data_IF_031446005599
#
_entry.id   IF_031446005599
#
_cell.length_a   1.000
_cell.length_b   1.000
_cell.length_c   1.000
_cell.angle_alpha   90.00
_cell.angle_beta   90.00
_cell.angle_gamma   90.00
#
_symmetry.space_group_name_H-M   'P 1'
#
loop_
_entity.id
_entity.type
_entity.pdbx_description
1 polymer ?
#
# COMPACT_ATOMS: atom_id res chain seq x y z
N UNK A 1 -22.98 -11.94 -9.35
CA UNK A 1 -22.92 -11.25 -7.57
C UNK A 1 -21.51 -11.80 -7.60
N UNK A 2 -20.26 -11.41 -7.10
CA UNK A 2 -18.89 -11.73 -6.69
C UNK A 2 -19.02 -12.66 -5.60
N UNK A 3 -18.09 -13.56 -4.77
CA UNK A 3 -17.92 -14.11 -3.97
C UNK A 3 -17.42 -13.41 -3.14
N UNK A 4 -16.25 -12.75 -3.50
CA UNK A 4 -15.60 -11.71 -2.82
C UNK A 4 -15.13 -10.46 -3.54
N UNK A 5 -15.45 -9.29 -2.68
CA UNK A 5 -14.63 -8.06 -3.18
C UNK A 5 -13.36 -7.55 -2.39
N UNK A 6 -12.66 -7.60 -2.86
CA UNK A 6 -11.34 -7.21 -1.75
C UNK A 6 -11.24 -6.22 -2.17
N UNK A 7 -11.50 -4.62 -1.19
CA UNK A 7 -11.32 -3.56 -0.83
C UNK A 7 -9.87 -2.43 -0.58
N UNK A 8 -8.94 -2.30 -1.20
CA UNK A 8 -7.69 -1.66 -1.37
C UNK A 8 -6.71 -2.93 -2.09
N UNK A 9 -5.74 -2.45 -2.95
CA UNK A 9 -5.09 -3.16 -3.91
C UNK A 9 -3.28 -3.19 -3.20
N UNK A 10 -3.45 -2.94 -1.94
CA UNK A 10 -1.83 -3.56 -1.07
C UNK A 10 -1.65 -4.26 -0.70
N UNK A 11 -0.72 -4.50 0.02
CA UNK A 11 0.15 -6.20 0.41
C UNK A 11 -1.11 -6.90 0.79
N UNK A 12 -1.64 -6.96 1.39
CA UNK A 12 -2.73 -8.29 2.17
C UNK A 12 -3.91 -8.06 1.09
N UNK A 13 -4.52 -7.26 0.78
CA UNK A 13 -5.53 -7.37 -0.52
C UNK A 13 -4.71 -8.23 -2.02
N UNK A 14 -3.49 -7.98 -2.14
CA UNK A 14 -3.30 -9.06 -3.27
C UNK A 14 -2.83 -9.90 -3.03
N UNK A 15 -2.51 -10.14 -1.48
CA UNK A 15 -2.79 -11.68 -0.95
C UNK A 15 -3.81 -12.55 -0.69
N UNK A 16 -4.63 -11.78 -0.44
CA UNK A 16 -5.86 -12.26 -0.02
C UNK A 16 -6.33 -13.04 -1.14
N UNK A 17 -6.81 -11.87 -2.12
CA UNK A 17 -7.04 -12.21 -3.42
C UNK A 17 -6.37 -13.64 -4.88
N UNK A 18 -5.30 -13.45 -4.35
CA UNK A 18 -4.58 -14.44 -5.09
C UNK A 18 -5.21 -15.77 -4.26
N UNK A 19 -4.93 -16.22 -2.97
CA UNK A 19 -5.41 -17.05 -2.83
C UNK A 19 -7.05 -17.33 -2.51
N UNK A 20 -7.89 -16.58 -2.92
CA UNK A 20 -9.20 -16.65 -3.04
C UNK A 20 -9.56 -16.72 -4.17
N UNK A 21 -8.97 -16.42 -5.40
CA UNK A 21 -8.80 -17.04 -6.74
C UNK A 21 -8.44 -18.35 -7.03
N UNK A 22 -7.29 -18.98 -6.55
CA UNK A 22 -6.54 -20.27 -6.17
C UNK A 22 -7.84 -20.97 -5.50
N UNK A 23 -8.49 -20.51 -4.29
CA UNK A 23 -9.58 -21.67 -4.07
C UNK A 23 -10.67 -21.81 -4.93
N UNK A 24 -10.81 -21.13 -6.33
CA UNK A 24 -12.35 -21.00 -7.20
C UNK A 24 -13.22 -19.88 -6.79
N UNK A 25 -13.08 -19.10 -5.88
CA UNK A 25 -13.85 -18.33 -6.03
C UNK A 25 -13.83 -17.07 -6.93
N UNK A 26 -15.12 -16.34 -7.53
CA UNK A 26 -15.53 -15.33 -8.31
C UNK A 26 -15.04 -13.72 -7.36
N UNK A 27 -13.40 -13.48 -7.58
CA UNK A 27 -13.12 -12.22 -6.85
C UNK A 27 -12.86 -11.13 -7.35
N UNK A 28 -12.99 -10.03 -7.02
CA UNK A 28 -13.16 -8.67 -8.01
C UNK A 28 -11.60 -7.93 -6.96
N UNK A 29 -11.00 -7.20 -7.17
CA UNK A 29 -9.97 -6.39 -6.18
C UNK A 29 -9.92 -4.63 -6.92
N UNK A 30 -10.78 -4.25 -5.66
CA UNK A 30 -10.80 -2.50 -5.89
C UNK A 30 -9.72 -2.33 -5.56
N UNK A 31 -9.12 -1.24 -5.95
CA UNK A 31 -7.92 -0.24 -5.93
C UNK A 31 -7.30 0.11 -6.43
N UNK A 32 -6.02 1.00 -5.81
CA UNK A 32 -4.91 1.21 -6.65
C UNK A 32 -3.80 0.64 -6.24
N UNK A 33 -3.04 -0.46 -7.30
CA UNK A 33 -1.75 -1.68 -6.86
C UNK A 33 -0.70 -0.56 -6.01
N UNK A 34 -0.55 -1.20 -5.18
CA UNK A 34 0.86 -0.57 -4.00
C UNK A 34 0.97 1.04 -3.46
N UNK A 35 -0.28 1.62 -4.26
CA UNK A 35 -0.36 3.26 -3.71
C UNK A 35 0.45 4.28 -2.21
N UNK A 36 -0.06 3.31 -1.28
CA UNK A 36 0.77 3.60 -0.73
C UNK A 36 2.35 3.72 -0.21
N UNK A 37 2.60 2.55 -0.88
CA UNK A 37 3.98 2.42 -0.92
C UNK A 37 4.35 3.06 -2.20
N UNK A 38 3.86 3.19 -3.08
CA UNK A 38 4.48 3.54 -4.61
C UNK A 38 4.17 5.08 -4.29
N UNK A 39 2.97 5.53 -3.57
CA UNK A 39 2.75 6.96 -3.72
C UNK A 39 2.99 7.73 -2.66
N UNK A 40 3.47 7.37 -1.50
CA UNK A 40 3.52 7.96 -0.34
C UNK A 40 4.41 7.64 0.79
N UNK A 41 5.22 7.27 0.38
CA UNK A 41 6.52 7.22 1.23
C UNK A 41 7.61 7.55 0.21
N UNK A 42 8.46 8.30 0.95
CA UNK A 42 9.47 9.08 0.38
C UNK A 42 10.51 8.57 -0.72
N UNK A 43 11.00 8.86 -1.78
CA UNK A 43 12.37 8.45 -2.66
C UNK A 43 13.26 8.43 -1.49
N UNK A 44 14.35 7.23 -1.40
CA UNK A 44 15.55 7.01 -0.48
C UNK A 44 15.20 6.26 0.47
N UNK A 45 13.97 6.26 1.25
CA UNK A 45 13.55 5.68 2.30
C UNK A 45 13.72 4.07 2.41
N UNK A 46 13.99 3.29 3.01
CA UNK A 46 14.40 1.80 3.37
C UNK A 46 13.50 0.96 3.95
N UNK A 47 12.92 0.04 3.81
CA UNK A 47 12.34 -0.98 4.49
C UNK A 47 12.93 -1.68 5.64
N UNK A 48 11.89 -0.78 6.36
CA UNK A 48 12.27 -1.67 8.33
C UNK A 48 11.82 -3.08 8.71
N UNK A 49 11.47 -3.60 7.79
CA UNK A 49 11.12 -4.96 7.46
C UNK A 49 11.93 -6.11 7.17
N UNK A 50 12.23 -7.14 7.68
CA UNK A 50 13.17 -8.17 7.43
C UNK A 50 12.57 -8.71 6.08
N UNK A 51 13.36 -8.87 5.14
CA UNK A 51 13.30 -10.03 4.23
C UNK A 51 12.05 -10.80 3.81
N UNK A 52 12.39 -11.77 5.14
CA UNK A 52 10.94 -12.81 5.24
C UNK A 52 9.95 -12.00 5.68
N UNK A 53 9.80 -11.21 6.47
CA UNK A 53 8.40 -10.50 6.92
C UNK A 53 7.88 -9.52 5.58
N UNK A 54 8.56 -9.00 4.51
CA UNK A 54 8.37 -8.55 3.70
C UNK A 54 7.69 -9.67 2.56
N UNK A 55 7.23 -10.65 2.24
CA UNK A 55 6.97 -11.32 1.57
C UNK A 55 5.02 -11.07 1.49
N UNK A 56 5.12 -10.97 -0.40
CA UNK A 56 3.17 -10.94 0.29
C UNK A 56 3.00 -12.61 -0.10
N UNK A 57 1.78 -12.99 0.52
CA UNK A 57 1.11 -14.23 0.64
C UNK A 57 0.58 -15.06 -0.96
N UNK A 58 0.90 -15.82 -1.60
CA UNK A 58 0.25 -16.68 -2.35
C UNK A 58 -0.14 -17.61 -2.14
N UNK A 59 -0.99 -18.43 -3.23
CA UNK A 59 -1.04 -20.06 -3.07
C UNK A 59 0.52 -20.53 -3.19
N UNK A 60 0.55 -21.79 -2.39
CA UNK A 60 1.88 -22.57 -2.24
C UNK A 60 3.48 -21.99 -1.93
N UNK A 61 3.19 -20.84 -1.59
CA UNK A 61 4.54 -20.01 -0.92
C UNK A 61 5.46 -19.47 -2.01
N UNK A 62 5.47 -19.08 -3.50
CA UNK A 62 5.32 -18.60 -4.41
C UNK A 62 5.20 -17.33 -4.59
N UNK A 63 6.27 -16.82 -5.81
CA UNK A 63 5.94 -14.78 -5.83
C UNK A 63 6.60 -14.38 -4.99
N UNK A 64 7.79 -15.05 -4.37
CA UNK A 64 7.92 -14.18 -2.64
C UNK A 64 9.15 -12.76 -3.21
N UNK A 65 9.21 -11.85 -2.43
CA UNK A 65 10.51 -10.93 -2.80
C UNK A 65 11.79 -11.54 -3.01
N UNK A 66 12.44 -12.66 -2.77
CA UNK A 66 13.84 -13.28 -2.29
C UNK A 66 13.17 -13.85 -4.31
N UNK A 67 12.40 -14.09 -4.53
CA UNK A 67 11.91 -14.80 -6.23
C UNK A 67 12.46 -12.96 -7.12
N UNK A 68 11.87 -12.46 -6.61
CA UNK A 68 11.25 -11.01 -7.45
C UNK A 68 12.97 -10.40 -7.26
N UNK A 69 13.82 -10.52 -6.21
CA UNK A 69 14.55 -9.82 -6.16
C UNK A 69 16.17 -10.71 -7.26
N UNK A 70 15.80 -12.20 -6.63
CA UNK A 70 16.62 -12.75 -7.79
C UNK A 70 16.53 -12.43 -9.76
N UNK A 71 15.51 -11.87 -9.83
CA UNK A 71 14.83 -11.55 -11.30
C UNK A 71 15.90 -10.73 -12.05
N UNK A 72 16.07 -9.95 -10.77
CA UNK A 72 16.69 -8.27 -10.85
C UNK A 72 18.34 -8.43 -10.88
N UNK A 73 18.97 -9.49 -10.08
CA UNK A 73 20.17 -9.66 -9.78
C UNK A 73 20.32 -9.19 -8.44
N UNK A 74 19.24 -8.82 -7.74
CA UNK A 74 19.33 -8.10 -6.51
C UNK A 74 19.38 -9.55 -5.46
N UNK A 75 19.94 -9.15 -3.99
CA UNK A 75 19.96 -10.23 -3.20
C UNK A 75 18.69 -9.52 -1.69
N UNK A 76 17.71 -10.53 -1.63
CA UNK A 76 17.14 -10.07 -0.22
C UNK A 76 17.42 -10.91 1.23
N UNK A 77 18.64 -10.50 1.35
CA UNK A 77 19.02 -10.85 3.19
C UNK A 77 18.85 -9.93 4.22
N UNK A 78 18.97 -10.95 5.63
CA UNK A 78 19.03 -9.99 6.41
C UNK A 78 20.49 -9.38 6.94
N UNK A 79 19.71 -7.84 7.55
CA UNK A 79 20.59 -7.03 7.63
C UNK A 79 20.85 -6.18 6.43
N UNK A 80 20.54 -6.36 5.12
CA UNK A 80 20.53 -5.56 3.85
C UNK A 80 19.40 -4.99 3.86
N UNK A 81 18.83 -3.65 4.08
CA UNK A 81 17.23 -2.88 4.26
C UNK A 81 17.31 -2.75 2.22
N UNK A 82 16.27 -3.06 2.14
CA UNK A 82 15.76 -3.22 0.96
C UNK A 82 15.09 -1.44 0.58
N UNK A 83 15.74 -0.82 -0.60
CA UNK A 83 14.90 0.00 -1.02
C UNK A 83 13.00 0.21 -0.81
N UNK A 84 12.20 1.23 -0.36
CA UNK A 84 11.09 1.24 -0.93
C UNK A 84 10.36 0.74 -2.17
N UNK A 85 11.58 1.57 -3.04
CA UNK A 85 10.85 1.19 -4.31
C UNK A 85 11.09 0.16 -4.82
N UNK A 86 11.65 -0.87 -4.55
CA UNK A 86 12.14 -2.29 -4.63
C UNK A 86 10.86 -3.16 -4.68
N UNK A 87 10.27 -2.86 -3.02
CA UNK A 87 9.24 -3.34 -2.45
C UNK A 87 7.62 -2.93 -3.24
N UNK A 88 7.95 -1.63 -3.48
CA UNK A 88 6.74 -1.32 -4.82
C UNK A 88 6.68 -2.22 -6.32
N UNK A 89 7.74 -2.07 -6.39
CA UNK A 89 7.84 -2.82 -7.67
C UNK A 89 7.73 -4.40 -7.59
N UNK A 90 8.12 -4.63 -6.30
CA UNK A 90 7.61 -6.25 -6.28
C UNK A 90 6.58 -6.51 -5.83
N UNK A 91 5.39 -5.55 -5.20
CA UNK A 91 4.20 -5.85 -4.87
C UNK A 91 3.35 -5.80 -6.58
N UNK A 92 4.01 -4.88 -7.16
CA UNK A 92 3.38 -4.60 -8.73
C UNK A 92 3.63 -6.01 -9.22
N UNK A 93 4.82 -6.58 -9.37
CA UNK A 93 5.27 -7.45 -10.10
C UNK A 93 4.43 -8.87 -9.50
N UNK A 94 3.80 -8.66 -8.37
CA UNK A 94 2.99 -10.15 -7.65
C UNK A 94 1.56 -9.62 -8.37
N UNK A 95 1.27 -8.56 -8.33
CA UNK A 95 -0.10 -8.38 -8.70
C UNK A 95 -0.15 -8.97 -9.91
N UNK A 96 0.17 -8.98 -10.95
CA UNK A 96 0.57 -9.97 -12.58
C UNK A 96 0.97 -11.01 -12.47
N UNK A 97 2.00 -11.77 -11.78
CA UNK A 97 2.13 -13.08 -11.25
C UNK A 97 1.30 -14.30 -10.87
N UNK A 98 0.83 -13.29 -9.38
CA UNK A 98 0.46 -14.66 -8.53
C UNK A 98 -1.42 -15.24 -8.92
N UNK A 99 -1.65 -14.90 -9.89
CA UNK A 99 -2.86 -15.64 -10.33
C UNK A 99 -4.35 -14.92 -10.07
N UNK A 100 -4.20 -13.50 -9.50
CA UNK A 100 -4.95 -13.34 -9.51
C UNK A 100 -6.27 -12.08 -10.31
N UNK A 101 -7.19 -12.31 -10.03
CA UNK A 101 -7.86 -10.91 -11.11
C UNK A 101 -7.31 -10.01 -11.29
N UNK A 102 -7.32 -8.99 -12.40
CA UNK A 102 -6.68 -7.73 -12.54
C UNK A 102 -7.81 -6.58 -11.65
N UNK A 103 -6.70 -5.93 -11.23
CA UNK A 103 -7.29 -4.84 -10.36
C UNK A 103 -7.69 -4.02 -11.08
N UNK A 104 -9.31 -3.65 -10.32
CA UNK A 104 -9.88 -2.27 -11.05
C UNK A 104 -9.29 -1.51 -9.69
N UNK A 105 -8.62 -0.48 -10.66
CA UNK A 105 -8.03 0.82 -9.76
C UNK A 105 -9.33 2.18 -10.12
N UNK A 106 -10.10 1.54 -8.77
CA UNK A 106 -11.08 2.30 -8.51
C UNK A 106 -11.55 2.38 -6.86
N UNK A 107 -12.09 3.90 -6.98
CA UNK A 107 -12.11 4.24 -5.22
C UNK A 107 -13.00 3.41 -4.55
N UNK A 108 -13.61 2.72 -3.95
CA UNK A 108 -14.26 2.07 -2.77
C UNK A 108 -15.11 3.37 -2.05
N UNK A 109 -16.15 3.93 -2.06
CA UNK A 109 -16.88 4.77 -1.12
C UNK A 109 -17.40 4.73 -0.47
N UNK A 110 -18.32 3.35 -0.16
CA UNK A 110 -18.90 2.60 0.79
C UNK A 110 -19.33 1.21 0.47
N UNK A 111 -19.20 0.39 1.77
CA UNK A 111 -19.79 -0.97 2.24
C UNK A 111 -20.69 -0.99 2.65
N UNK A 112 -22.28 -1.48 2.20
CA UNK A 112 -23.29 -1.71 3.24
C UNK A 112 -23.98 -2.96 3.36
N UNK A 113 -24.77 -3.53 4.28
CA UNK A 113 -25.69 -4.18 3.97
C UNK A 113 -26.74 -4.21 3.02
N UNK A 114 -27.07 -5.62 2.61
CA UNK A 114 -27.73 -5.38 1.80
C UNK A 114 -28.81 -6.94 1.54
N UNK A 115 -29.28 -7.31 2.22
CA UNK A 115 -30.44 -8.36 2.40
C UNK A 115 -29.25 -9.82 2.82
N UNK A 116 -29.03 -10.91 2.01
CA UNK A 116 -27.80 -11.67 2.33
C UNK A 116 -26.54 -11.26 2.07
N UNK A 117 -26.22 -10.05 1.45
CA UNK A 117 -25.25 -9.92 0.86
C UNK A 117 -24.75 -8.75 1.14
N UNK A 118 -23.60 -8.26 0.94
CA UNK A 118 -22.75 -6.62 0.29
C UNK A 118 -22.83 -5.80 -0.65
N UNK A 119 -23.86 -4.70 -0.77
CA UNK A 119 -23.52 -3.42 -1.57
C UNK A 119 -22.46 -2.49 -1.55
N UNK A 120 -21.65 -2.67 -2.25
CA UNK A 120 -20.17 -2.25 -2.83
C UNK A 120 -20.30 -0.95 -3.79
N UNK A 121 -20.10 0.63 -3.17
CA UNK A 121 -20.18 1.66 -4.03
C UNK A 121 -18.87 2.07 -4.48
N UNK A 122 -18.62 2.33 -5.69
CA UNK A 122 -17.70 2.86 -6.06
C UNK A 122 -18.03 4.52 -6.71
N UNK A 123 -16.58 5.40 -6.58
CA UNK A 123 -16.93 6.52 -6.81
C UNK A 123 -17.40 6.56 -8.13
N UNK A 124 -16.77 6.19 -8.84
CA UNK A 124 -17.42 5.91 -10.89
C UNK A 124 -18.55 4.88 -11.00
N UNK A 125 -18.97 4.74 -11.64
CA UNK A 125 -19.97 3.31 -12.00
C UNK A 125 -21.11 3.10 -10.98
N UNK A 126 -21.52 1.61 -11.48
CA UNK A 126 -23.03 1.49 -10.61
C UNK A 126 -22.47 0.83 -9.54
N UNK A 127 -23.24 0.18 -8.53
CA UNK A 127 -22.84 -0.21 -7.14
C UNK A 127 -22.90 -1.94 -7.56
N UNK A 128 -21.77 -2.28 -7.37
CA UNK A 128 -21.84 -4.05 -7.06
C UNK A 128 -22.22 -4.76 -5.75
N UNK A 129 -22.77 -6.30 -5.99
CA UNK A 129 -23.30 -6.60 -5.01
C UNK A 129 -22.09 -7.89 -4.74
N UNK A 130 -21.82 -8.41 -3.68
CA UNK A 130 -20.68 -9.16 -3.28
C UNK A 130 -21.32 -10.31 -2.16
N UNK A 131 -21.03 -11.38 -1.95
CA UNK A 131 -21.29 -12.08 -0.51
C UNK A 131 -20.68 -11.68 0.65
N UNK A 132 -19.28 -11.65 0.00
CA UNK A 132 -17.83 -11.05 1.14
C UNK A 132 -17.30 -10.19 0.43
N UNK A 133 -17.17 -9.21 1.84
CA UNK A 133 -15.83 -8.38 1.26
C UNK A 133 -15.31 -8.30 2.46
N UNK A 134 -13.64 -8.26 1.91
CA UNK A 134 -12.41 -7.95 2.79
C UNK A 134 -11.71 -6.94 2.02
N UNK A 135 -11.60 -5.98 3.53
CA UNK A 135 -11.13 -4.84 3.84
C UNK A 135 -9.99 -4.25 3.87
N UNK A 136 -9.28 -4.49 3.15
CA UNK A 136 -7.50 -4.26 3.13
C UNK A 136 -6.85 -2.86 3.13
N UNK A 137 -7.77 -1.65 2.80
CA UNK A 137 -7.70 -0.30 2.95
C UNK A 137 -6.52 0.45 3.39
N UNK A 138 -5.77 -0.36 4.11
CA UNK A 138 -4.38 -0.12 4.75
C UNK A 138 -5.08 1.44 5.82
N UNK A 139 -3.43 1.88 5.95
CA UNK A 139 -3.29 2.95 7.43
C UNK A 139 -3.59 4.53 6.77
N UNK A 140 -3.74 4.43 5.75
CA UNK A 140 -3.93 5.90 4.70
C UNK A 140 -5.04 6.70 4.94
N UNK A 141 -5.65 6.20 4.92
CA UNK A 141 -7.12 6.81 5.51
C UNK A 141 -7.31 7.05 7.02
N UNK A 142 -6.55 6.74 8.09
CA UNK A 142 -6.55 7.24 9.26
C UNK A 142 -4.67 7.82 9.65
N UNK A 143 -4.54 8.63 8.31
CA UNK A 143 -3.86 9.73 9.10
C UNK A 143 -4.29 10.17 10.36
N UNK A 144 -2.93 10.97 11.01
CA UNK A 144 -3.41 11.95 12.09
C UNK A 144 -2.46 13.15 11.69
N UNK A 145 -3.49 14.35 12.05
CA UNK A 145 -2.81 16.00 12.34
C UNK A 145 -3.39 15.88 13.65
N UNK A 146 -2.37 15.99 14.70
CA UNK A 146 -2.45 16.90 16.12
C UNK A 146 -2.58 18.10 16.01
N UNK A 147 -3.77 17.97 16.65
CA UNK A 147 -5.02 19.28 16.88
C UNK A 147 -4.34 20.85 17.06
N UNK A 148 -2.88 20.61 17.93
CA UNK A 148 -2.18 22.01 18.05
C UNK A 148 -1.87 22.40 16.72
N UNK A 149 -1.85 21.56 15.38
CA UNK A 149 -1.33 21.86 13.83
C UNK A 149 -2.21 22.16 13.01
N UNK A 150 -3.33 22.25 13.39
CA UNK A 150 -4.60 22.18 12.72
C UNK A 150 -5.26 23.65 12.49
N UNK A 151 -4.57 24.28 13.16
CA UNK A 151 -5.11 26.13 13.44
C UNK A 151 -4.08 26.86 12.32
N UNK A 152 -2.60 25.63 12.19
CA UNK A 152 -1.51 26.76 11.26
C UNK A 152 -2.33 26.34 9.63
N UNK A 153 -1.98 28.01 9.39
CA UNK A 153 -1.74 27.65 7.60
C UNK A 153 -1.18 26.93 7.10
N UNK A 154 -1.93 25.62 5.91
CA UNK A 154 -1.82 25.24 5.17
C UNK A 154 -0.16 24.86 4.46
N UNK A 155 0.52 26.01 4.14
CA UNK A 155 1.89 26.47 3.75
C UNK A 155 2.87 25.78 4.88
N UNK A 156 2.49 26.16 6.11
CA UNK A 156 3.45 25.63 7.45
C UNK A 156 3.32 24.05 7.92
N UNK A 157 2.53 23.67 7.23
CA UNK A 157 2.88 21.88 7.89
C UNK A 157 2.45 21.01 7.04
N UNK A 158 2.76 19.97 6.57
CA UNK A 158 2.18 18.95 5.75
C UNK A 158 2.76 17.66 6.41
N UNK A 159 1.44 16.59 6.75
CA UNK A 159 1.77 15.08 6.52
C UNK A 159 3.09 14.00 5.88
N UNK A 160 3.73 13.71 6.49
CA UNK A 160 5.03 13.22 6.21
C UNK A 160 4.35 12.03 4.64
N UNK A 161 3.12 11.50 4.84
CA UNK A 161 2.79 10.44 3.76
C UNK A 161 2.82 11.41 2.80
N UNK A 162 2.20 12.87 2.82
CA UNK A 162 2.62 13.71 1.80
C UNK A 162 3.23 14.11 0.69
N UNK A 163 4.70 13.26 0.90
CA UNK A 163 6.11 13.46 0.27
C UNK A 163 6.38 12.47 -0.08
N UNK A 164 6.47 11.92 -1.12
CA UNK A 164 7.19 11.32 -2.06
C UNK A 164 8.41 11.71 -1.95
N UNK A 165 8.48 13.10 -3.18
CA UNK A 165 9.41 13.74 -3.17
C UNK A 165 10.06 14.78 -2.47
N UNK A 166 11.24 15.25 -1.64
CA UNK A 166 11.47 16.26 -0.67
C UNK A 166 12.08 17.31 -1.12
N UNK A 167 12.74 17.56 -2.23
CA UNK A 167 13.41 18.53 -3.29
C UNK A 167 12.24 19.75 -2.60
N UNK A 168 11.02 19.79 -2.34
CA UNK A 168 10.25 21.29 -2.01
C UNK A 168 10.76 21.84 -1.21
N UNK A 169 11.46 20.83 -0.28
CA UNK A 169 12.32 21.45 1.17
C UNK A 169 13.35 21.63 1.06
N UNK A 170 14.21 21.73 0.06
CA UNK A 170 15.76 21.84 -0.12
C UNK A 170 16.12 23.08 -0.15
N UNK A 171 17.19 23.50 1.23
CA UNK A 171 17.47 24.97 1.62
C UNK A 171 16.26 25.58 2.56
N UNK A 172 15.46 24.96 2.98
CA UNK A 172 14.60 25.71 3.77
C UNK A 172 15.20 24.95 5.75
N UNK A 173 14.24 25.18 6.26
CA UNK A 173 14.60 24.63 7.97
C UNK A 173 13.46 24.49 8.43
N UNK A 174 13.79 22.97 8.04
CA UNK A 174 12.44 22.43 8.58
C UNK A 174 12.42 21.13 9.94
N UNK A 175 10.87 21.51 10.68
CA UNK A 175 11.15 20.60 11.92
C UNK A 175 10.02 19.46 11.45
N UNK A 176 10.63 18.54 12.19
CA UNK A 176 10.21 17.11 11.81
C UNK A 176 9.50 16.79 12.95
N UNK A 177 8.13 16.28 13.00
CA UNK A 177 7.50 16.17 14.58
C UNK A 177 7.10 14.55 14.06
N UNK A 178 7.85 14.04 15.04
CA UNK A 178 7.81 12.69 15.71
C UNK A 178 8.93 12.14 15.96
N UNK A 179 8.27 10.87 16.28
CA UNK A 179 9.60 9.64 17.08
C UNK A 179 9.63 8.01 16.12
N UNK A 180 8.64 8.18 15.25
CA UNK A 180 8.55 6.82 14.31
C UNK A 180 9.47 6.74 13.58
N UNK A 181 9.37 5.65 12.92
CA UNK A 181 10.20 5.51 11.37
C UNK A 181 10.22 6.54 10.64
N UNK A 182 8.77 6.39 10.26
CA UNK A 182 8.68 7.75 9.40
C UNK A 182 9.50 9.27 9.58
N UNK A 183 9.10 9.57 10.84
CA UNK A 183 10.17 10.58 11.37
C UNK A 183 11.19 10.83 10.94
N UNK A 184 11.88 9.65 11.38
CA UNK A 184 13.61 9.48 11.68
C UNK A 184 14.08 9.16 10.25
N UNK A 185 13.41 8.74 9.14
CA UNK A 185 13.80 8.19 7.89
C UNK A 185 13.83 9.60 6.96
N UNK A 186 12.56 10.43 7.07
CA UNK A 186 12.36 11.85 6.75
C UNK A 186 13.36 12.68 7.15
N UNK A 187 13.53 12.81 7.96
CA UNK A 187 14.59 13.67 8.69
C UNK A 187 16.23 13.52 8.42
N UNK A 188 16.26 11.84 7.90
CA UNK A 188 17.44 11.78 7.34
C UNK A 188 17.82 11.78 5.82
N UNK A 189 16.73 12.22 5.27
CA UNK A 189 16.80 11.84 4.26
C UNK A 189 16.40 13.79 3.87
N UNK A 190 15.51 14.66 4.52
CA UNK A 190 15.93 15.98 4.44
C UNK A 190 17.43 16.52 5.01
N UNK A 191 17.64 15.65 5.69
CA UNK A 191 19.50 16.32 6.27
C UNK A 191 20.88 15.53 5.02
N UNK A 192 19.95 14.90 4.37
CA UNK A 192 21.10 14.49 3.42
C UNK A 192 20.63 15.03 1.91
N UNK A 193 19.47 16.19 1.39
CA UNK A 193 19.43 17.04 0.62
C UNK A 193 19.91 17.79 0.31
#
# INVERSE_FOLDING_TARGET
MDDLVVVGAGPYGLSVAAHAAAAGLGVRVLGRPMASWRDHMPEGMYLKSEPWSSNLSAPGGRYTLAEYCATRGLTAEHGSPLPIGTFSAYGLWFARHAGLPEVEEVTVTEVAPEGDAFRVRTAEGPPLLARTVALAVGVMPFTHCPGALRDLPPAHWSHSSGHRDLSRFAGQEVAVLGAGQAALETAALLAEA
#
